data_IF_141635141190
#
_entry.id   IF_141635141190
#
_cell.length_a   1.000
_cell.length_b   1.000
_cell.length_c   1.000
_cell.angle_alpha   90.00
_cell.angle_beta   90.00
_cell.angle_gamma   90.00
#
_symmetry.space_group_name_H-M   'P 1'
#
loop_
_entity.id
_entity.type
_entity.pdbx_description
1 polymer ?
#
# COMPACT_ATOMS: atom_id res chain seq x y z
N UNK A 1 -4.45 23.24 18.09
CA UNK A 1 -3.99 22.04 17.60
C UNK A 1 -5.23 21.57 18.31
N UNK A 2 -5.68 20.47 17.39
CA UNK A 2 -6.44 20.13 17.76
C UNK A 2 -6.26 18.56 18.76
N UNK A 3 -6.29 18.31 20.12
CA UNK A 3 -6.14 17.64 20.44
C UNK A 3 -6.97 15.88 20.61
N UNK A 4 -8.10 16.40 19.77
CA UNK A 4 -9.21 15.48 20.64
C UNK A 4 -9.42 14.29 18.97
N UNK A 5 -8.94 14.71 18.05
CA UNK A 5 -8.34 13.63 17.03
C UNK A 5 -8.40 12.51 17.07
N UNK A 6 -9.02 11.48 17.38
CA UNK A 6 -8.45 10.14 17.80
C UNK A 6 -8.32 9.58 16.50
N UNK A 7 -7.36 9.29 16.33
CA UNK A 7 -7.03 8.50 14.76
C UNK A 7 -7.47 7.50 14.52
N UNK A 8 -8.14 7.16 13.48
CA UNK A 8 -9.14 6.30 13.00
C UNK A 8 -7.53 5.20 12.50
N UNK A 9 -8.21 4.40 13.47
CA UNK A 9 -6.82 2.95 13.35
C UNK A 9 -7.77 1.87 13.17
N UNK A 10 -7.09 0.83 12.37
CA UNK A 10 -7.89 -0.41 12.07
C UNK A 10 -7.49 -1.48 13.13
N UNK A 11 -6.24 -1.28 13.67
CA UNK A 11 -5.88 -1.88 15.01
C UNK A 11 -7.10 -1.60 16.41
N UNK A 12 -7.75 -0.62 16.33
CA UNK A 12 -8.57 -0.11 17.46
C UNK A 12 -10.15 -0.67 17.25
N UNK A 13 -11.18 -1.42 18.02
CA UNK A 13 -12.41 -1.44 17.45
C UNK A 13 -13.36 -0.34 17.19
N UNK A 14 -14.18 -0.31 16.54
CA UNK A 14 -14.92 0.69 15.71
C UNK A 14 -15.77 1.09 17.13
N UNK A 15 -15.87 2.23 17.71
CA UNK A 15 -16.87 2.97 19.44
C UNK A 15 -18.55 3.20 19.10
N UNK A 16 -18.20 3.55 18.11
CA UNK A 16 -19.63 4.03 17.31
C UNK A 16 -20.02 3.89 16.00
N UNK A 17 -21.27 3.58 15.70
CA UNK A 17 -21.68 3.52 14.55
C UNK A 17 -21.86 4.09 13.47
N UNK A 18 -20.98 4.29 11.81
CA UNK A 18 -20.84 5.30 11.26
C UNK A 18 -21.94 5.85 10.52
N UNK A 19 -22.97 4.82 10.83
CA UNK A 19 -24.74 5.14 10.23
C UNK A 19 -25.67 6.25 11.01
N UNK A 20 -24.96 6.26 12.66
CA UNK A 20 -26.35 6.46 13.16
C UNK A 20 -25.49 7.01 14.79
N UNK A 21 -23.94 6.93 15.33
CA UNK A 21 -23.94 7.22 16.08
C UNK A 21 -24.09 6.43 17.15
N UNK A 22 -24.71 5.69 17.43
CA UNK A 22 -24.99 4.61 18.18
C UNK A 22 -23.99 4.06 18.68
N UNK A 23 -23.74 3.17 20.10
CA UNK A 23 -22.39 2.88 20.54
C UNK A 23 -23.24 1.18 20.04
N UNK A 24 -21.22 0.52 19.48
CA UNK A 24 -21.29 -0.41 19.07
C UNK A 24 -21.26 -1.78 20.44
N UNK A 25 -22.11 -2.69 19.93
CA UNK A 25 -21.75 -3.59 21.32
C UNK A 25 -20.66 -4.63 20.38
N UNK A 26 -19.75 -5.19 20.62
CA UNK A 26 -18.36 -6.31 20.36
C UNK A 26 -19.67 -7.44 20.11
N UNK A 27 -19.38 -8.53 18.66
CA UNK A 27 -19.91 -9.93 18.46
C UNK A 27 -19.06 -10.62 19.02
N UNK A 28 -19.89 -11.57 19.69
CA UNK A 28 -18.83 -12.13 20.46
C UNK A 28 -18.30 -13.53 20.23
N UNK A 29 -17.29 -14.79 20.53
CA UNK A 29 -16.70 -14.85 19.85
C UNK A 29 -14.92 -14.67 19.12
N UNK A 30 -14.40 -15.37 18.40
CA UNK A 30 -13.45 -15.09 17.78
C UNK A 30 -13.47 -13.14 16.49
N UNK A 31 -14.85 -13.29 16.22
CA UNK A 31 -15.14 -11.83 15.47
C UNK A 31 -14.50 -10.91 15.88
N UNK A 32 -13.34 -10.27 15.16
CA UNK A 32 -13.03 -8.59 15.73
C UNK A 32 -13.87 -8.02 15.15
N UNK A 33 -15.83 -8.07 14.85
CA UNK A 33 -16.71 -6.97 14.53
C UNK A 33 -17.37 -6.82 15.98
N UNK A 34 -18.02 -5.25 14.87
CA UNK A 34 -19.35 -4.72 16.21
C UNK A 34 -20.32 -4.79 15.47
N UNK A 35 -21.72 -5.00 16.68
CA UNK A 35 -22.82 -4.82 15.42
C UNK A 35 -23.61 -3.27 16.25
N UNK A 36 -24.49 -2.70 15.62
CA UNK A 36 -25.05 -1.84 16.21
C UNK A 36 -26.51 -2.13 16.53
N UNK A 37 -26.78 -1.76 17.73
CA UNK A 37 -28.35 -2.50 18.00
C UNK A 37 -29.70 -1.67 17.79
N UNK A 38 -28.99 -0.73 16.91
CA UNK A 38 -30.18 0.55 16.53
C UNK A 38 -30.26 -0.09 15.14
N UNK A 39 -29.50 -0.11 14.07
CA UNK A 39 -29.44 -0.26 12.97
C UNK A 39 -29.64 -1.96 12.39
N UNK A 40 -29.04 -2.48 13.30
CA UNK A 40 -28.50 -3.73 13.15
C UNK A 40 -27.10 -4.30 11.42
N UNK A 41 -26.55 -3.39 12.02
CA UNK A 41 -25.30 -3.33 10.55
C UNK A 41 -24.32 -3.62 11.75
N UNK A 42 -23.27 -4.26 10.99
CA UNK A 42 -22.13 -5.12 11.51
C UNK A 42 -21.06 -4.02 10.83
N UNK A 43 -19.73 -4.18 11.70
CA UNK A 43 -18.71 -3.45 11.33
C UNK A 43 -17.34 -4.48 11.52
N UNK A 44 -16.54 -4.82 10.59
CA UNK A 44 -15.44 -5.65 10.74
C UNK A 44 -14.28 -4.77 10.60
N UNK A 45 -13.65 -4.55 11.45
CA UNK A 45 -11.59 -4.54 10.82
C UNK A 45 -11.02 -5.47 9.78
N UNK A 46 -10.38 -4.68 9.20
CA UNK A 46 -9.71 -5.12 8.07
C UNK A 46 -8.28 -4.44 7.65
N UNK A 47 -7.67 -5.44 7.74
CA UNK A 47 -5.95 -4.76 6.68
C UNK A 47 -6.26 -3.68 5.36
N UNK A 48 -6.03 -2.28 5.30
CA UNK A 48 -6.44 -1.50 4.54
C UNK A 48 -5.40 -2.20 3.24
N UNK A 49 -6.10 -2.75 2.10
CA UNK A 49 -5.25 -3.09 0.65
C UNK A 49 -4.52 -1.81 0.34
N UNK A 50 -3.55 -2.44 0.09
CA UNK A 50 -2.29 -1.53 -1.21
C UNK A 50 -1.50 -2.86 -2.23
N UNK A 51 -0.90 -1.73 -3.19
CA UNK A 51 -0.66 -2.31 -4.06
C UNK A 51 0.70 -1.89 -4.08
N UNK A 52 1.89 -2.40 -4.75
CA UNK A 52 3.76 -1.93 -5.03
C UNK A 52 3.78 -2.56 -6.56
N UNK A 53 4.53 -1.55 -7.09
CA UNK A 53 4.87 -1.83 -8.83
C UNK A 53 6.28 -2.13 -8.61
N UNK A 54 6.89 -3.78 -8.96
CA UNK A 54 8.12 -3.70 -9.01
C UNK A 54 7.93 -3.31 -10.77
N UNK A 55 9.11 -2.27 -11.19
CA UNK A 55 8.80 -2.07 -12.75
C UNK A 55 10.19 -2.29 -13.36
N UNK A 56 10.10 -3.18 -13.97
CA UNK A 56 11.03 -4.02 -14.59
C UNK A 56 11.47 -3.18 -16.05
N UNK A 57 13.05 -2.63 -15.95
CA UNK A 57 13.77 -2.79 -17.33
C UNK A 57 14.92 -3.25 -17.29
N UNK A 58 14.90 -4.53 -18.40
CA UNK A 58 15.99 -5.67 -18.53
C UNK A 58 16.32 -5.96 -17.06
N UNK A 59 17.78 -5.72 -16.44
CA UNK A 59 17.98 -6.45 -15.38
C UNK A 59 17.90 -5.61 -14.13
N UNK A 60 17.16 -4.47 -13.94
CA UNK A 60 16.86 -3.64 -13.02
C UNK A 60 15.53 -3.09 -12.84
N UNK A 61 15.16 -2.63 -11.48
CA UNK A 61 13.45 -2.51 -10.94
C UNK A 61 14.04 -1.13 -10.80
N UNK A 62 12.71 0.00 -10.98
CA UNK A 62 12.77 0.72 -10.60
C UNK A 62 12.39 0.79 -8.79
N UNK A 63 13.12 1.63 -8.11
CA UNK A 63 12.86 1.78 -6.89
C UNK A 63 12.47 3.66 -6.66
N UNK A 64 11.66 4.14 -6.25
CA UNK A 64 11.26 5.17 -5.89
C UNK A 64 11.97 5.59 -4.25
N UNK A 65 12.10 7.33 -3.82
CA UNK A 65 11.73 7.89 -2.81
C UNK A 65 11.25 8.46 -2.16
N UNK A 66 10.83 8.28 -0.75
CA UNK A 66 9.64 8.80 -0.82
C UNK A 66 9.66 10.20 -0.08
N UNK A 67 8.78 11.19 -0.74
CA UNK A 67 8.64 12.75 -0.64
C UNK A 67 7.86 12.83 1.02
N UNK A 68 6.94 11.87 1.23
CA UNK A 68 5.85 12.09 2.54
C UNK A 68 6.37 11.43 3.57
N UNK A 69 5.67 11.47 4.71
CA UNK A 69 6.17 10.65 6.32
C UNK A 69 4.52 9.54 5.47
N UNK A 70 4.91 8.87 6.59
CA UNK A 70 5.87 8.04 7.14
C UNK A 70 7.02 7.40 6.39
N UNK A 71 7.93 7.47 6.85
CA UNK A 71 9.53 7.06 6.61
C UNK A 71 10.19 7.91 5.40
N UNK A 72 9.48 8.92 5.50
CA UNK A 72 10.26 10.19 4.39
C UNK A 72 12.11 9.80 3.93
N UNK A 73 12.22 9.93 2.71
CA UNK A 73 13.72 10.03 2.57
C UNK A 73 13.80 8.52 2.15
N UNK A 74 13.36 7.33 3.00
CA UNK A 74 13.80 5.97 2.63
C UNK A 74 13.13 5.41 0.73
N UNK A 75 13.72 4.74 0.35
CA UNK A 75 13.48 3.65 -0.66
C UNK A 75 11.74 2.66 -0.37
N UNK A 76 11.28 3.12 -1.45
CA UNK A 76 10.14 2.50 -1.67
C UNK A 76 9.82 1.91 -3.34
N UNK A 77 8.68 0.97 -3.43
CA UNK A 77 7.87 0.89 -4.48
C UNK A 77 6.99 1.66 -4.91
N UNK A 78 7.10 2.30 -6.76
CA UNK A 78 5.58 2.90 -7.04
C UNK A 78 4.55 2.37 -6.93
N UNK A 79 2.97 2.78 -5.62
CA UNK A 79 2.27 2.27 -5.66
C UNK A 79 1.33 3.15 -4.24
N UNK A 80 0.47 2.24 -3.94
CA UNK A 80 -0.69 3.06 -2.92
C UNK A 80 -1.96 2.40 -2.41
N UNK A 81 -2.74 3.11 -1.96
CA UNK A 81 -3.92 2.46 -1.54
C UNK A 81 -5.02 2.36 -2.40
N UNK A 82 -5.49 0.73 -2.72
CA UNK A 82 -6.76 0.45 -3.37
C UNK A 82 -7.70 1.14 -2.82
N UNK A 83 -8.66 1.73 -3.96
CA UNK A 83 -9.83 2.53 -3.81
C UNK A 83 -11.10 1.90 -3.41
N UNK A 84 -11.91 2.36 -3.02
CA UNK A 84 -13.32 1.60 -2.72
C UNK A 84 -13.93 1.33 -4.19
N UNK A 85 -14.33 -0.02 -4.37
CA UNK A 85 -14.38 -0.83 -6.02
C UNK A 85 -13.36 -0.60 -7.27
N UNK A 86 -12.29 -0.63 -6.57
CA UNK A 86 -10.99 -0.69 -7.28
C UNK A 86 -10.40 -1.77 -7.67
N UNK A 87 -10.64 -2.19 -8.79
CA UNK A 87 -9.30 -3.54 -8.54
C UNK A 87 -7.68 -3.55 -8.55
N UNK A 88 -7.20 -3.98 -7.61
CA UNK A 88 -5.50 -4.24 -7.59
C UNK A 88 -4.73 -3.36 -9.00
N UNK A 89 -4.60 -4.08 -9.78
CA UNK A 89 -3.94 -3.82 -11.35
C UNK A 89 -4.43 -2.10 -11.44
N UNK A 90 -5.82 -2.13 -11.63
CA UNK A 90 -6.16 -0.61 -11.78
C UNK A 90 -5.62 0.40 -11.00
N UNK A 91 -6.07 0.21 -9.68
CA UNK A 91 -5.31 0.68 -8.76
C UNK A 91 -4.27 1.30 -9.18
N UNK A 92 -2.92 0.06 -8.99
CA UNK A 92 -1.37 0.48 -9.82
C UNK A 92 -1.27 0.85 -10.64
N UNK A 93 -2.20 0.91 -11.90
CA UNK A 93 -2.04 1.59 -13.25
C UNK A 93 -2.56 3.08 -12.97
N UNK A 94 -3.11 3.42 -11.62
CA UNK A 94 -3.58 4.49 -11.50
C UNK A 94 -1.86 5.55 -10.71
N UNK A 95 -1.78 4.61 -9.73
CA UNK A 95 -0.39 5.02 -9.20
C UNK A 95 0.49 5.21 -9.88
N UNK A 96 0.90 4.91 -11.05
CA UNK A 96 2.28 4.39 -11.85
C UNK A 96 2.03 5.92 -12.71
N UNK A 97 0.74 6.21 -12.94
CA UNK A 97 0.59 7.56 -13.59
C UNK A 97 0.26 8.79 -12.80
N UNK A 98 -0.16 8.85 -11.93
CA UNK A 98 -0.14 9.44 -11.07
C UNK A 98 1.20 9.86 -10.41
N UNK A 99 2.43 9.21 -9.65
CA UNK A 99 3.69 8.96 -9.03
C UNK A 99 4.67 9.24 -10.64
N UNK A 100 4.51 8.82 -11.66
CA UNK A 100 5.32 8.70 -12.59
C UNK A 100 4.96 9.11 -13.53
N UNK A 101 4.07 9.65 -14.20
CA UNK A 101 3.45 9.72 -15.45
C UNK A 101 3.42 8.66 -16.47
N UNK A 102 3.66 7.55 -16.47
CA UNK A 102 3.73 6.27 -17.25
C UNK A 102 2.92 5.27 -17.45
N UNK A 103 2.27 4.86 -18.81
CA UNK A 103 1.27 3.88 -18.92
C UNK A 103 2.00 2.50 -18.74
N UNK A 104 1.45 1.26 -17.95
CA UNK A 104 1.91 0.48 -17.46
C UNK A 104 1.10 -1.07 -17.63
N UNK A 105 1.78 -2.38 -17.77
CA UNK A 105 1.02 -3.23 -18.35
C UNK A 105 1.00 -3.86 -16.68
N UNK A 106 0.53 -4.58 -16.11
CA UNK A 106 0.15 -5.05 -14.47
C UNK A 106 0.44 -6.61 -14.69
N UNK A 107 1.00 -7.58 -14.40
CA UNK A 107 0.86 -9.02 -14.18
C UNK A 107 -0.70 -9.22 -13.86
N UNK A 108 -0.77 -10.53 -14.22
CA UNK A 108 -2.55 -10.80 -13.64
C UNK A 108 -2.52 -11.08 -12.41
N UNK A 109 -1.34 -11.78 -11.55
CA UNK A 109 -0.92 -12.33 -10.19
C UNK A 109 -0.11 -11.53 -9.62
N UNK A 110 -0.64 -11.17 -8.41
CA UNK A 110 0.57 -10.54 -7.58
C UNK A 110 1.64 -11.76 -7.03
N UNK A 111 2.88 -10.86 -7.25
CA UNK A 111 4.24 -12.16 -6.96
C UNK A 111 4.58 -11.78 -5.41
N UNK A 112 3.98 -11.22 -4.87
CA UNK A 112 3.60 -11.20 -3.09
C UNK A 112 2.98 -10.83 -2.47
N UNK A 113 2.58 -11.06 -1.56
CA UNK A 113 1.30 -10.78 -0.40
C UNK A 113 2.06 -10.36 1.18
N UNK A 114 2.10 -9.43 1.41
CA UNK A 114 2.35 -9.50 3.12
C UNK A 114 1.47 -8.80 3.41
N UNK A 115 1.49 -8.42 5.11
CA UNK A 115 1.26 -7.85 5.95
C UNK A 115 2.18 -7.36 6.78
N UNK A 116 1.76 -5.75 6.91
CA UNK A 116 3.10 -4.96 7.84
C UNK A 116 2.27 -3.78 8.29
N UNK A 117 2.76 -2.78 9.29
CA UNK A 117 2.27 -1.52 9.94
C UNK A 117 2.40 -0.30 9.21
N UNK A 118 1.89 0.35 9.09
CA UNK A 118 1.51 1.67 8.10
C UNK A 118 1.37 2.96 9.60
N UNK A 119 1.94 3.64 8.97
CA UNK A 119 1.65 5.03 9.80
C UNK A 119 2.34 5.07 11.44
N UNK A 120 2.17 6.24 12.29
CA UNK A 120 2.32 5.86 13.92
C UNK A 120 1.57 5.18 14.76
N UNK A 121 0.84 4.99 14.25
CA UNK A 121 -0.65 4.62 14.88
C UNK A 121 -0.19 2.54 14.82
N UNK A 122 0.43 2.57 13.41
CA UNK A 122 0.29 0.98 13.09
C UNK A 122 -0.72 0.44 12.79
N UNK A 123 -1.32 1.15 11.92
CA UNK A 123 -2.47 0.54 10.94
C UNK A 123 -1.81 -0.74 10.34
N UNK A 124 -2.32 -1.90 10.19
CA UNK A 124 -2.15 -3.22 9.44
C UNK A 124 -2.67 -2.43 7.44
N UNK A 125 -2.05 -2.95 7.22
CA UNK A 125 -1.82 -2.54 5.66
C UNK A 125 -1.93 -4.11 4.64
N UNK A 126 -2.57 -4.78 3.92
CA UNK A 126 -2.30 -5.78 3.10
C UNK A 126 -1.77 -5.36 1.76
N UNK A 127 -0.21 -5.60 1.72
CA UNK A 127 0.50 -5.40 0.28
C UNK A 127 0.29 -6.24 -0.55
N UNK A 128 0.20 -6.02 -1.74
CA UNK A 128 0.36 -6.91 -2.91
C UNK A 128 1.20 -6.52 -4.19
N UNK A 129 2.43 -6.87 -4.48
CA UNK A 129 3.80 -6.68 -4.86
C UNK A 129 3.63 -7.15 -6.58
N UNK A 130 3.46 -6.62 -7.21
CA UNK A 130 3.23 -7.27 -8.83
C UNK A 130 4.14 -6.41 -9.63
N UNK A 131 4.67 -7.80 -10.65
CA UNK A 131 5.62 -7.16 -11.89
C UNK A 131 4.93 -6.20 -12.73
N UNK A 132 5.37 -5.53 -13.62
CA UNK A 132 5.27 -4.60 -13.98
C UNK A 132 6.22 -4.19 -14.95
N UNK A 133 5.59 -3.36 -16.34
CA UNK A 133 5.98 -2.83 -17.07
C UNK A 133 5.84 -1.75 -17.86
N UNK A 134 6.61 -0.54 -17.91
CA UNK A 134 6.02 0.75 -18.92
C UNK A 134 5.77 -0.13 -20.30
N UNK A 135 4.45 0.73 -20.64
CA UNK A 135 4.25 0.71 -22.29
C UNK A 135 4.18 2.00 -22.72
N UNK A 136 4.05 2.88 -21.93
CA UNK A 136 4.25 4.05 -22.98
C UNK A 136 4.72 5.16 -21.70
N UNK A 137 5.38 5.91 -22.01
CA UNK A 137 5.96 7.74 -21.19
C UNK A 137 7.12 6.84 -20.67
N UNK A 138 7.87 8.04 -20.25
CA UNK A 138 9.38 8.20 -19.35
C UNK A 138 8.95 8.75 -17.91
N UNK A 139 9.49 7.93 -17.43
CA UNK A 139 9.38 8.46 -15.69
C UNK A 139 10.06 9.67 -15.04
N UNK A 140 8.89 10.08 -14.69
CA UNK A 140 9.10 11.27 -13.99
C UNK A 140 8.04 11.63 -12.74
N UNK A 141 9.34 11.98 -11.73
CA UNK A 141 8.68 11.87 -10.68
C UNK A 141 7.55 13.31 -9.99
N UNK A 142 6.46 12.76 -9.54
CA UNK A 142 5.49 13.18 -9.41
C UNK A 142 4.53 13.17 -7.93
N UNK A 143 3.87 14.24 -7.15
CA UNK A 143 2.98 13.53 -6.33
C UNK A 143 3.96 13.11 -5.12
N UNK A 144 3.89 11.97 -4.15
CA UNK A 144 4.50 11.60 -3.13
C UNK A 144 6.13 11.28 -3.24
N UNK A 145 6.40 11.11 -4.69
CA UNK A 145 7.73 10.73 -5.29
C UNK A 145 8.77 11.57 -4.89
N UNK A 146 9.70 12.11 -4.68
CA UNK A 146 10.65 12.70 -4.26
C UNK A 146 11.78 12.58 -5.63
N UNK A 147 12.06 11.62 -5.86
CA UNK A 147 13.03 11.24 -7.10
C UNK A 147 12.60 9.53 -7.33
N UNK A 148 13.07 8.99 -8.50
CA UNK A 148 13.31 7.31 -8.63
C UNK A 148 15.09 7.16 -8.58
N UNK A 149 15.10 5.70 -9.03
CA UNK A 149 16.44 5.55 -9.78
C UNK A 149 16.24 3.69 -9.96
N UNK A 150 16.64 3.61 -10.78
CA UNK A 150 17.04 1.80 -11.75
C UNK A 150 18.10 1.50 -10.86
N UNK A 151 18.10 0.17 -9.97
CA UNK A 151 18.97 -0.53 -9.50
C UNK A 151 19.03 -2.04 -9.93
N UNK A 152 20.27 -2.78 -9.84
CA UNK A 152 20.35 -3.91 -10.28
C UNK A 152 20.50 -4.83 -8.99
N UNK A 153 20.06 -6.26 -8.86
CA UNK A 153 19.96 -6.97 -8.29
C UNK A 153 20.80 -7.24 -7.01
N UNK A 154 21.89 -6.96 -7.37
CA UNK A 154 23.07 -6.93 -6.86
C UNK A 154 23.26 -5.98 -5.65
N UNK A 155 22.20 -4.50 -5.72
CA UNK A 155 22.30 -3.49 -4.97
C UNK A 155 21.42 -3.42 -3.81
N UNK A 156 20.30 -4.32 -4.19
CA UNK A 156 19.06 -4.36 -3.23
C UNK A 156 19.46 -4.60 -2.04
N UNK A 157 20.23 -5.30 -1.52
CA UNK A 157 20.65 -6.06 0.10
C UNK A 157 21.18 -4.47 0.43
N UNK A 158 22.04 -4.15 0.23
CA UNK A 158 22.42 -2.63 0.83
C UNK A 158 21.57 -1.28 1.06
N UNK A 159 20.58 -1.69 0.09
CA UNK A 159 19.54 -0.58 0.24
C UNK A 159 18.70 -0.01 1.47
N UNK A 160 18.28 1.12 1.90
CA UNK A 160 17.55 1.50 2.70
C UNK A 160 15.96 1.44 2.53
N UNK A 161 15.18 0.59 2.73
CA UNK A 161 13.57 0.48 1.99
C UNK A 161 13.14 0.84 3.35
N UNK A 162 12.06 1.32 3.12
CA UNK A 162 11.25 1.94 4.28
C UNK A 162 10.12 0.40 4.44
N UNK A 163 10.13 -0.55 4.37
CA UNK A 163 9.72 -1.60 4.09
C UNK A 163 10.27 -2.89 3.16
N UNK A 164 10.18 -3.74 4.42
CA UNK A 164 11.28 -5.07 3.83
C UNK A 164 10.35 -5.41 2.70
N UNK A 165 8.98 -5.92 2.59
CA UNK A 165 8.18 -6.65 1.78
C UNK A 165 8.94 -6.15 0.52
N UNK A 166 8.91 -4.51 -0.07
CA UNK A 166 9.15 -3.79 -0.70
C UNK A 166 10.63 -4.13 -1.52
N UNK A 167 11.76 -4.46 -0.69
CA UNK A 167 12.71 -5.25 -0.64
C UNK A 167 13.02 -6.47 -1.55
N UNK A 168 11.75 -7.28 -0.59
CA UNK A 168 11.89 -8.79 -1.03
C UNK A 168 11.16 -8.74 -3.01
N UNK A 169 10.09 -7.80 -3.22
CA UNK A 169 9.37 -7.87 -4.17
C UNK A 169 10.23 -7.45 -5.16
N UNK A 170 11.58 -6.14 -5.25
CA UNK A 170 11.99 -5.55 -6.09
C UNK A 170 13.32 -6.86 -6.09
N UNK A 171 13.74 -7.68 -5.33
CA UNK A 171 14.79 -8.87 -5.33
C UNK A 171 13.88 -9.96 -6.32
N UNK A 172 12.45 -10.44 -5.69
CA UNK A 172 11.92 -11.75 -6.42
C UNK A 172 11.27 -11.02 -8.15
N UNK A 173 11.03 -9.92 -8.65
CA UNK A 173 10.96 -9.35 -10.07
C UNK A 173 12.18 -9.72 -10.66
N UNK A 174 13.61 -9.60 -10.55
CA UNK A 174 14.67 -9.64 -10.94
C UNK A 174 15.02 -10.75 -10.93
N UNK A 175 14.47 -11.63 -10.15
CA UNK A 175 14.73 -13.46 -10.28
C UNK A 175 14.12 -14.24 -11.46
N UNK A 176 13.08 -13.47 -11.33
CA UNK A 176 12.11 -14.61 -12.25
C UNK A 176 12.02 -13.88 -13.50
N UNK A 177 12.98 -13.07 -14.03
CA UNK A 177 12.77 -12.58 -15.39
C UNK A 177 13.47 -13.11 -16.45
#
# INVERSE_FOLDING_TARGET
MDQDRVPFSNTEPFRFCPADGTELEAKGGESRGAACPTCGRSWYRSSAPAVGAAIVDGERVLVTVRGIEPEKGRLDLPGGFVEVGEHPRDALAREAREELGVEVEVEQRPMLLAVHTYGPDGEYVLAMGFRVRIVSGEPNPADDVAKFRWVAADEIDGLDFAWEHDRRIARQALEDG
#
